data_IF_873971673185
#
_entry.id   IF_873971673185
#
_cell.length_a   1.000
_cell.length_b   1.000
_cell.length_c   1.000
_cell.angle_alpha   90.00
_cell.angle_beta   90.00
_cell.angle_gamma   90.00
#
_symmetry.space_group_name_H-M   'P 1'
#
loop_
_entity.id
_entity.type
_entity.pdbx_description
1 polymer ?
#
# COMPACT_ATOMS: atom_id res chain seq x y z
N UNK A 1 -21.49 14.50 -14.40
CA UNK A 1 -21.06 15.32 -13.06
C UNK A 1 -19.57 14.99 -12.88
N UNK A 2 -19.01 14.42 -13.93
CA UNK A 2 -17.69 14.51 -13.66
C UNK A 2 -17.30 15.85 -14.39
N UNK A 3 -16.70 16.63 -13.56
CA UNK A 3 -15.79 18.10 -13.86
C UNK A 3 -14.40 17.36 -14.69
N UNK A 4 -14.38 17.98 -16.18
CA UNK A 4 -13.23 17.54 -16.65
C UNK A 4 -11.90 17.68 -16.42
N UNK A 5 -11.98 19.54 -15.37
CA UNK A 5 -11.12 19.65 -15.01
C UNK A 5 -10.45 19.35 -13.75
N UNK A 6 -11.29 18.28 -13.54
CA UNK A 6 -10.36 17.14 -11.89
C UNK A 6 -10.35 15.74 -12.11
N UNK A 7 -10.71 15.32 -13.63
CA UNK A 7 -10.17 13.74 -13.62
C UNK A 7 -9.13 13.66 -13.31
N UNK A 8 -8.08 14.41 -12.77
CA UNK A 8 -6.38 13.76 -12.59
C UNK A 8 -6.29 13.38 -11.18
N UNK A 9 -7.64 13.33 -10.17
CA UNK A 9 -7.60 13.28 -9.22
C UNK A 9 -7.68 10.96 -8.99
N UNK A 10 -9.13 11.23 -10.12
CA UNK A 10 -9.45 10.06 -10.16
C UNK A 10 -8.16 9.20 -10.76
N UNK A 11 -7.39 9.74 -11.83
CA UNK A 11 -5.91 8.93 -12.23
C UNK A 11 -4.97 8.80 -11.00
N UNK A 12 -4.59 9.62 -10.39
CA UNK A 12 -3.66 9.84 -9.41
C UNK A 12 -4.18 8.70 -7.90
N UNK A 13 -5.89 8.87 -7.91
CA UNK A 13 -6.21 7.66 -6.93
C UNK A 13 -5.88 6.23 -7.53
N UNK A 14 -6.04 5.91 -8.50
CA UNK A 14 -5.99 4.67 -9.17
C UNK A 14 -4.81 4.50 -9.42
N UNK A 15 -3.38 5.21 -9.61
CA UNK A 15 -1.87 4.46 -9.37
C UNK A 15 -1.81 4.55 -8.26
N UNK A 16 -2.14 4.91 -7.09
CA UNK A 16 -1.68 5.13 -5.91
C UNK A 16 -2.10 3.93 -5.14
N UNK A 17 -3.22 3.43 -5.41
CA UNK A 17 -4.00 2.65 -4.72
C UNK A 17 -3.91 1.17 -5.59
N UNK A 18 -3.38 0.63 -6.83
CA UNK A 18 -3.08 -0.28 -7.70
C UNK A 18 -1.81 -0.52 -6.96
N UNK A 19 -1.69 -2.12 -6.92
CA UNK A 19 -0.57 -2.62 -6.11
C UNK A 19 -0.54 -3.87 -7.35
N UNK A 20 0.78 -4.81 -7.30
CA UNK A 20 0.92 -6.05 -7.79
C UNK A 20 0.31 -7.08 -7.42
N UNK A 21 -0.31 -7.10 -6.21
CA UNK A 21 -1.16 -8.00 -5.33
C UNK A 21 -2.34 -7.44 -4.73
N UNK A 22 -3.47 -8.53 -5.13
CA UNK A 22 -5.25 -8.42 -4.99
C UNK A 22 -5.45 -7.67 -3.41
N UNK A 23 -4.59 -8.41 -2.54
CA UNK A 23 -4.11 -8.39 -1.36
C UNK A 23 -3.91 -6.74 -0.84
N UNK A 24 -2.81 -6.48 -1.45
CA UNK A 24 -1.98 -4.77 -1.17
C UNK A 24 -3.06 -4.28 -1.30
N UNK A 25 -3.58 -4.03 -3.01
CA UNK A 25 -4.59 -3.67 -3.45
C UNK A 25 -5.67 -3.15 -2.36
N UNK A 26 -5.89 -4.44 -2.18
CA UNK A 26 -7.64 -4.39 -1.02
C UNK A 26 -7.07 -3.44 0.02
N UNK A 27 -6.31 -3.90 0.81
CA UNK A 27 -5.77 -2.94 1.81
C UNK A 27 -5.34 -1.35 2.15
N UNK A 28 -4.79 -1.15 0.51
CA UNK A 28 -4.37 0.24 0.31
C UNK A 28 -5.86 1.19 -0.21
N UNK A 29 -6.62 0.39 -0.81
CA UNK A 29 -8.06 0.63 -1.17
C UNK A 29 -8.59 1.50 0.32
N UNK A 30 -8.81 0.51 1.19
CA UNK A 30 -9.51 0.99 2.19
C UNK A 30 -8.59 1.55 3.32
N UNK A 31 -7.51 1.81 3.33
CA UNK A 31 -6.80 2.89 4.16
C UNK A 31 -6.71 4.78 3.14
N UNK A 32 -7.07 4.03 1.95
CA UNK A 32 -7.33 5.50 1.23
C UNK A 32 -8.42 6.14 1.70
N UNK A 33 -9.93 4.99 1.43
CA UNK A 33 -11.04 5.09 1.67
C UNK A 33 -11.24 6.06 3.29
N UNK A 34 -10.59 5.73 3.91
CA UNK A 34 -11.01 5.78 5.33
C UNK A 34 -9.82 7.33 5.98
N UNK A 35 -8.60 7.51 5.36
CA UNK A 35 -7.95 8.49 4.79
C UNK A 35 -8.17 9.59 4.79
N UNK A 36 -9.10 9.65 3.58
CA UNK A 36 -9.93 10.45 2.43
C UNK A 36 -11.04 11.12 4.05
N UNK A 37 -12.05 9.96 3.93
CA UNK A 37 -13.01 10.53 4.84
C UNK A 37 -12.50 11.22 6.14
N UNK A 38 -11.42 10.66 6.88
CA UNK A 38 -11.14 11.39 8.17
C UNK A 38 -10.59 12.40 7.88
N UNK A 39 -9.90 12.98 6.64
CA UNK A 39 -8.93 14.23 6.07
C UNK A 39 -10.54 15.32 5.92
N UNK A 40 -11.43 14.83 5.16
CA UNK A 40 -12.48 15.46 4.89
C UNK A 40 -13.01 16.10 5.92
N UNK A 41 -13.70 15.04 7.22
CA UNK A 41 -14.05 15.13 8.28
C UNK A 41 -13.12 16.51 9.12
N UNK A 42 -12.19 16.41 9.17
CA UNK A 42 -11.26 17.11 10.23
C UNK A 42 -10.87 18.27 9.33
N UNK A 43 -11.10 18.59 7.87
CA UNK A 43 -10.95 19.94 7.43
C UNK A 43 -12.00 20.66 7.28
N UNK A 44 -13.21 19.73 7.56
CA UNK A 44 -14.48 20.42 7.53
C UNK A 44 -14.43 21.40 9.35
N UNK A 45 -14.13 20.67 10.30
CA UNK A 45 -14.52 21.05 11.35
C UNK A 45 -13.28 22.32 11.87
N UNK A 46 -12.18 22.30 11.16
CA UNK A 46 -11.18 23.54 11.18
C UNK A 46 -11.37 24.37 10.18
N UNK A 47 -12.26 24.92 9.36
CA UNK A 47 -12.93 25.28 8.36
C UNK A 47 -13.39 26.13 8.94
N UNK A 48 -14.46 25.68 9.87
CA UNK A 48 -15.33 26.38 10.85
C UNK A 48 -14.88 27.09 12.04
N UNK A 49 -13.91 26.31 12.84
CA UNK A 49 -13.23 26.75 14.13
C UNK A 49 -12.52 27.88 13.94
N UNK A 50 -11.97 27.80 12.24
CA UNK A 50 -10.63 28.69 12.19
C UNK A 50 -10.63 29.50 10.85
N UNK A 51 -11.69 30.57 10.74
CA UNK A 51 -11.78 30.70 9.26
C UNK A 51 -10.64 32.07 8.78
N UNK A 52 -9.69 32.14 9.69
CA UNK A 52 -8.34 33.21 8.97
C UNK A 52 -7.86 32.18 8.08
N UNK A 53 -7.20 33.06 7.39
CA UNK A 53 -6.80 32.59 6.29
C UNK A 53 -5.02 32.16 6.94
N UNK A 54 -4.29 32.81 7.32
CA UNK A 54 -3.35 32.67 7.58
C UNK A 54 -3.13 31.67 8.84
N UNK A 55 -4.06 31.43 9.64
CA UNK A 55 -4.10 30.28 10.35
C UNK A 55 -4.42 29.20 9.92
N UNK A 56 -5.08 29.05 8.20
CA UNK A 56 -5.31 28.04 7.44
C UNK A 56 -4.24 27.69 6.66
N UNK A 57 -3.13 28.49 6.30
CA UNK A 57 -1.99 28.27 5.63
C UNK A 57 -0.64 27.33 6.64
N UNK A 58 -1.00 27.77 7.85
CA UNK A 58 -0.09 27.48 8.76
C UNK A 58 -0.68 25.49 9.07
N UNK A 59 -2.18 25.47 9.04
CA UNK A 59 -2.66 24.19 8.90
C UNK A 59 -2.08 23.22 7.84
N UNK A 60 -2.06 23.90 6.75
CA UNK A 60 -2.06 23.38 5.38
C UNK A 60 -0.40 22.61 5.48
N UNK A 61 0.74 23.46 5.76
CA UNK A 61 1.91 23.44 6.14
C UNK A 61 2.08 22.41 6.99
N UNK A 62 1.50 22.63 8.36
CA UNK A 62 1.71 21.16 8.91
C UNK A 62 1.36 20.12 8.64
N UNK A 63 0.26 20.11 7.80
CA UNK A 63 -0.60 18.39 7.22
C UNK A 63 0.72 18.14 5.71
N UNK A 64 0.99 18.93 5.36
CA UNK A 64 1.92 19.22 4.23
C UNK A 64 3.50 17.92 4.81
N UNK A 65 3.62 18.50 6.22
CA UNK A 65 4.89 18.08 6.96
C UNK A 65 4.42 16.54 7.37
N UNK A 66 3.00 16.51 8.15
CA UNK A 66 2.83 15.00 8.60
C UNK A 66 2.31 14.57 7.16
N UNK A 67 2.16 14.67 6.12
CA UNK A 67 2.04 13.71 4.88
C UNK A 67 3.62 13.27 4.68
N UNK A 68 4.65 14.09 4.50
CA UNK A 68 5.92 13.44 4.06
C UNK A 68 6.40 12.53 4.85
N UNK A 69 6.44 12.59 6.62
CA UNK A 69 7.04 11.71 7.59
C UNK A 69 5.95 10.70 7.48
N UNK A 70 4.75 10.07 7.39
CA UNK A 70 3.74 9.14 7.50
C UNK A 70 3.96 8.55 6.18
N UNK A 71 4.33 9.09 4.87
CA UNK A 71 4.27 8.19 3.21
C UNK A 71 4.62 7.16 3.68
N UNK A 72 5.91 6.77 3.93
CA UNK A 72 6.01 4.88 4.10
C UNK A 72 5.50 4.20 5.06
N UNK A 73 5.23 4.96 6.93
CA UNK A 73 4.89 4.50 7.02
C UNK A 73 3.56 4.20 7.83
N UNK A 74 2.98 5.09 7.30
CA UNK A 74 1.38 4.75 7.95
C UNK A 74 0.12 5.71 6.79
N UNK A 75 0.18 4.79 6.20
CA UNK A 75 -0.50 5.34 4.23
C UNK A 75 -1.78 6.04 4.70
N UNK A 76 -2.31 5.54 5.75
CA UNK A 76 -4.18 6.40 6.22
C UNK A 76 -3.71 7.61 7.09
N UNK A 77 -2.53 7.81 7.74
CA UNK A 77 -2.60 9.62 8.03
C UNK A 77 -2.05 10.36 6.92
N UNK A 78 -1.11 9.80 6.14
CA UNK A 78 -0.59 10.13 4.89
C UNK A 78 -1.76 10.17 3.59
N UNK A 79 -2.81 9.99 3.32
CA UNK A 79 -3.95 10.28 2.71
C UNK A 79 -4.79 11.30 3.15
N UNK A 80 -5.05 11.13 4.78
CA UNK A 80 -5.92 11.85 5.43
C UNK A 80 -4.67 13.63 5.57
N UNK A 81 -3.86 13.48 5.88
CA UNK A 81 -2.84 14.74 5.91
C UNK A 81 -2.81 15.02 4.50
N UNK A 82 -2.98 14.86 3.43
CA UNK A 82 -2.48 15.27 2.20
C UNK A 82 -4.05 15.98 1.98
N UNK A 83 -4.86 14.91 1.98
CA UNK A 83 -6.45 15.44 1.97
C UNK A 83 -6.98 17.03 2.54
N UNK A 84 -5.58 17.10 3.65
CA UNK A 84 -6.28 18.20 4.49
C UNK A 84 -5.87 19.13 4.03
N UNK A 85 -4.69 18.95 3.89
CA UNK A 85 -3.31 19.65 2.70
C UNK A 85 -4.10 20.28 1.49
N UNK A 86 -4.47 19.78 0.71
CA UNK A 86 -5.28 20.26 -0.74
C UNK A 86 -6.28 20.92 -0.24
N UNK A 87 -7.27 20.36 0.69
CA UNK A 87 -8.15 21.58 1.00
C UNK A 87 -8.00 22.87 1.31
N UNK A 88 -7.19 23.23 2.12
CA UNK A 88 -6.45 24.08 2.87
C UNK A 88 -6.01 25.21 1.61
N UNK A 89 -5.42 24.62 0.58
CA UNK A 89 -4.92 25.32 -0.19
C UNK A 89 -5.98 25.66 -1.33
N UNK A 90 -7.32 24.73 -1.42
CA UNK A 90 -8.08 25.44 -2.28
C UNK A 90 -8.97 26.40 -1.45
N UNK A 91 -9.57 26.13 -0.27
CA UNK A 91 -9.74 27.62 0.35
C UNK A 91 -9.62 28.76 0.48
N UNK A 92 -8.13 28.32 0.23
CA UNK A 92 -7.55 30.27 0.35
C UNK A 92 -7.99 31.06 -1.45
N UNK A 93 -8.20 29.83 -2.21
CA UNK A 93 -9.09 30.53 -3.81
C UNK A 93 -9.85 30.45 -3.85
N UNK A 94 -10.95 30.26 -2.51
CA UNK A 94 -12.27 30.41 -2.63
C UNK A 94 -13.11 29.46 -2.97
N UNK A 95 -12.92 28.12 -3.38
CA UNK A 95 -13.72 26.70 -3.26
C UNK A 95 -13.63 25.75 -2.59
N UNK A 96 -13.10 25.94 -1.45
CA UNK A 96 -12.63 24.76 -0.56
C UNK A 96 -14.04 24.19 0.14
N UNK A 97 -15.21 24.71 0.26
CA UNK A 97 -16.41 23.61 0.41
C UNK A 97 -16.84 23.10 -0.84
N UNK A 98 -16.60 23.72 -1.94
CA UNK A 98 -17.13 23.03 -3.04
C UNK A 98 -16.61 21.74 -3.60
N UNK A 99 -15.25 21.25 -2.85
CA UNK A 99 -14.35 19.93 -3.29
C UNK A 99 -14.92 19.35 -2.57
N UNK A 100 -15.64 19.20 -1.41
CA UNK A 100 -15.70 17.98 -0.34
C UNK A 100 -16.41 16.72 -0.87
N UNK A 101 -17.24 16.92 -1.71
CA UNK A 101 -18.15 15.66 -2.54
C UNK A 101 -17.10 15.47 -3.97
N UNK A 102 -16.68 16.55 -4.39
CA UNK A 102 -16.33 15.84 -5.53
C UNK A 102 -14.72 14.90 -5.08
N UNK A 103 -14.04 15.58 -4.24
CA UNK A 103 -13.08 14.56 -3.43
C UNK A 103 -13.24 13.42 -3.25
N UNK A 104 -14.39 12.81 -2.41
CA UNK A 104 -14.49 11.95 -2.00
C UNK A 104 -15.41 11.11 -2.84
N UNK A 105 -15.56 11.57 -4.18
CA UNK A 105 -16.28 10.78 -5.61
C UNK A 105 -15.26 10.11 -6.15
N UNK A 106 -14.43 11.40 -6.03
CA UNK A 106 -12.76 10.99 -7.23
C UNK A 106 -12.25 9.43 -6.50
N UNK A 107 -12.20 9.70 -5.24
CA UNK A 107 -11.31 8.97 -4.39
C UNK A 107 -12.35 7.67 -4.57
N UNK A 108 -13.68 7.69 -4.61
CA UNK A 108 -14.31 6.38 -4.44
C UNK A 108 -13.93 5.73 -6.07
N UNK A 109 -14.36 6.67 -7.05
CA UNK A 109 -14.32 5.87 -8.22
C UNK A 109 -13.01 5.87 -8.36
N UNK A 110 -11.92 6.41 -8.44
CA UNK A 110 -10.58 5.80 -8.66
C UNK A 110 -10.33 4.87 -7.79
N UNK A 111 -10.63 4.18 -6.52
CA UNK A 111 -10.57 2.60 -5.69
C UNK A 111 -11.37 1.92 -6.33
N UNK A 112 -12.71 2.19 -6.81
CA UNK A 112 -13.44 0.92 -7.95
C UNK A 112 -12.71 0.57 -8.98
N UNK A 113 -11.92 1.83 -10.09
CA UNK A 113 -11.42 1.30 -11.48
C UNK A 113 -10.19 0.74 -10.73
N UNK A 114 -9.50 0.76 -9.64
CA UNK A 114 -8.14 0.40 -9.08
C UNK A 114 -8.54 -1.21 -8.80
N UNK A 115 -9.22 -1.13 -7.98
CA UNK A 115 -9.70 -2.69 -7.76
C UNK A 115 -10.54 -3.57 -8.43
N UNK A 116 -11.08 -3.01 -9.58
CA UNK A 116 -11.97 -3.61 -10.85
C UNK A 116 -10.69 -4.29 -11.60
N UNK A 117 -9.52 -2.88 -11.91
CA UNK A 117 -8.32 -3.29 -12.63
C UNK A 117 -7.37 -4.76 -12.25
N UNK A 118 -7.33 -4.83 -10.70
CA UNK A 118 -6.54 -5.72 -10.09
C UNK A 118 -7.14 -6.88 -10.20
N UNK A 119 -8.59 -6.58 -9.95
CA UNK A 119 -9.05 -8.17 -10.16
C UNK A 119 -9.68 -8.63 -11.53
N UNK A 120 -9.42 -8.05 -12.51
CA UNK A 120 -9.99 -8.15 -14.01
C UNK A 120 -8.98 -8.84 -14.67
N UNK A 121 -7.77 -7.86 -14.69
CA UNK A 121 -6.11 -7.39 -15.86
C UNK A 121 -5.30 -8.39 -14.65
N UNK A 122 -4.89 -8.64 -12.96
CA UNK A 122 -4.06 -8.47 -12.77
C UNK A 122 -4.32 -9.72 -11.43
N UNK A 123 -5.14 -11.01 -11.96
CA UNK A 123 -5.19 -12.08 -11.50
C UNK A 123 -4.05 -12.84 -11.37
N UNK A 124 -3.27 -11.85 -10.09
CA UNK A 124 -1.72 -12.86 -9.73
C UNK A 124 -2.35 -13.61 -8.37
N UNK A 125 -2.99 -14.70 -8.39
CA UNK A 125 -3.73 -15.47 -7.19
C UNK A 125 -2.08 -16.33 -6.90
N UNK A 126 -2.08 -15.93 -5.57
CA UNK A 126 -0.88 -16.25 -5.02
C UNK A 126 -0.46 -17.72 -4.26
N UNK A 127 -2.11 -18.34 -4.70
CA UNK A 127 -2.47 -19.71 -4.38
C UNK A 127 -2.00 -20.68 -5.71
N UNK A 128 -2.12 -19.97 -6.59
CA UNK A 128 -1.26 -20.60 -7.74
C UNK A 128 0.16 -20.77 -8.18
N UNK A 129 0.76 -20.08 -7.13
CA UNK A 129 1.87 -19.92 -7.18
C UNK A 129 2.72 -20.93 -5.75
N UNK A 130 1.95 -21.31 -5.11
CA UNK A 130 1.95 -22.09 -3.91
C UNK A 130 2.75 -23.03 -3.70
N UNK A 131 2.28 -24.53 -5.03
CA UNK A 131 2.82 -25.25 -5.12
C UNK A 131 4.39 -25.27 -5.50
N UNK A 132 4.37 -23.87 -6.31
CA UNK A 132 6.02 -23.96 -7.32
C UNK A 132 6.63 -23.08 -6.06
N UNK A 133 6.74 -22.44 -5.37
CA UNK A 133 7.07 -21.82 -4.09
C UNK A 133 7.39 -22.72 -2.89
N UNK A 134 6.73 -23.92 -2.57
CA UNK A 134 6.85 -24.78 -1.83
C UNK A 134 8.18 -25.75 -2.21
N UNK A 135 7.56 -26.23 -3.53
CA UNK A 135 8.90 -27.11 -4.08
C UNK A 135 10.14 -26.71 -4.18
N UNK A 136 10.55 -25.17 -4.45
CA UNK A 136 11.66 -24.80 -4.47
C UNK A 136 11.96 -24.53 -2.71
N UNK A 137 11.12 -24.03 -1.36
CA UNK A 137 11.89 -24.13 -0.56
C UNK A 137 11.77 -25.90 0.09
N UNK A 138 11.57 -27.01 -0.42
CA UNK A 138 12.04 -28.34 -0.06
C UNK A 138 13.29 -28.77 -0.62
N UNK A 139 13.21 -27.77 -1.93
CA UNK A 139 14.54 -27.87 -2.67
C UNK A 139 15.79 -27.45 -1.72
N UNK A 140 15.64 -26.04 -1.65
CA UNK A 140 16.79 -25.17 -1.13
C UNK A 140 17.47 -25.40 0.56
N UNK A 141 16.01 -26.43 1.19
CA UNK A 141 16.30 -26.45 2.30
C UNK A 141 17.02 -28.48 2.50
N UNK A 142 16.74 -28.88 1.07
CA UNK A 142 17.16 -30.46 1.35
C UNK A 142 18.54 -30.18 0.67
N UNK A 143 19.03 -28.88 0.06
CA UNK A 143 20.28 -28.92 -0.34
C UNK A 143 21.15 -28.29 0.84
N UNK A 144 20.67 -27.28 1.37
CA UNK A 144 21.28 -26.91 2.79
C UNK A 144 21.22 -27.77 3.94
N UNK A 145 20.55 -28.73 4.20
CA UNK A 145 20.60 -30.06 5.06
C UNK A 145 22.06 -30.88 4.57
N UNK A 146 22.09 -30.97 3.08
CA UNK A 146 22.73 -31.82 2.73
C UNK A 146 24.72 -30.92 3.00
N UNK A 147 24.53 -29.70 3.10
CA UNK A 147 25.66 -28.89 3.22
C UNK A 147 25.92 -29.12 5.11
N UNK A 148 25.29 -29.03 5.43
CA UNK A 148 25.22 -29.42 6.80
C UNK A 148 26.36 -30.45 7.62
N UNK A 149 25.34 -31.67 7.00
CA UNK A 149 25.47 -33.21 6.87
C UNK A 149 27.58 -33.30 6.16
N UNK A 150 27.42 -33.02 5.17
CA UNK A 150 28.76 -32.57 4.85
C UNK A 150 29.99 -31.46 5.27
N UNK A 151 29.60 -30.38 6.43
CA UNK A 151 30.24 -29.67 7.20
C UNK A 151 30.81 -31.21 8.47
N UNK A 152 30.03 -31.88 9.15
CA UNK A 152 29.63 -32.60 10.26
C UNK A 152 30.71 -33.57 9.98
N UNK A 153 30.80 -34.42 8.29
CA UNK A 153 31.63 -35.19 7.97
C UNK A 153 33.14 -34.94 7.58
N UNK A 154 33.33 -33.97 7.06
CA UNK A 154 34.60 -33.08 6.37
C UNK A 154 35.43 -32.08 7.94
N UNK A 155 34.67 -32.12 8.74
CA UNK A 155 34.88 -31.33 9.93
C UNK A 155 34.42 -29.20 9.51
N UNK A 156 34.65 -28.65 10.42
CA UNK A 156 33.86 -27.78 10.09
C UNK A 156 34.66 -26.54 9.30
N UNK A 157 34.59 -26.45 7.94
CA UNK A 157 35.59 -25.69 7.24
C UNK A 157 34.15 -24.13 7.00
N UNK A 158 34.81 -23.07 7.06
CA UNK A 158 33.81 -21.67 6.50
C UNK A 158 34.00 -22.30 4.77
N UNK A 159 33.36 -23.04 4.13
CA UNK A 159 32.72 -22.93 2.81
C UNK A 159 31.84 -22.31 2.25
N UNK A 160 32.32 -21.09 1.19
CA UNK A 160 31.18 -20.99 0.40
C UNK A 160 29.83 -21.61 0.18
N UNK A 161 29.84 -22.43 -0.33
CA UNK A 161 28.55 -23.32 -0.88
C UNK A 161 27.98 -23.61 0.24
N UNK A 162 28.28 -23.82 1.95
CA UNK A 162 27.56 -23.33 2.72
C UNK A 162 26.88 -22.18 3.50
N UNK A 163 27.61 -21.51 2.95
CA UNK A 163 26.58 -20.08 3.29
C UNK A 163 25.97 -19.94 2.11
N UNK A 164 25.99 -20.07 1.15
CA UNK A 164 25.25 -19.59 -0.09
C UNK A 164 23.93 -20.96 0.42
N UNK A 165 24.06 -21.72 0.43
CA UNK A 165 23.20 -22.70 0.54
C UNK A 165 21.97 -22.66 1.78
N UNK A 166 22.92 -22.10 2.68
CA UNK A 166 21.79 -21.44 4.11
C UNK A 166 20.94 -19.85 3.78
N UNK A 167 21.78 -19.12 2.94
CA UNK A 167 21.10 -17.89 2.79
C UNK A 167 20.20 -17.96 1.60
N UNK A 168 20.29 -19.36 0.58
CA UNK A 168 19.10 -19.38 -0.17
C UNK A 168 18.04 -20.06 0.75
N UNK A 169 17.93 -21.17 1.19
CA UNK A 169 17.27 -21.46 1.87
C UNK A 169 16.10 -20.46 3.06
N UNK A 170 16.96 -19.74 3.43
CA UNK A 170 16.82 -18.61 4.39
C UNK A 170 15.39 -17.88 3.45
N UNK A 171 15.89 -17.21 2.06
CA UNK A 171 15.29 -16.57 1.48
C UNK A 171 14.13 -17.07 0.94
N UNK A 172 14.22 -18.79 0.35
CA UNK A 172 13.03 -19.51 0.00
C UNK A 172 11.49 -19.55 1.24
N UNK A 173 12.33 -19.71 2.50
CA UNK A 173 11.36 -19.45 3.72
C UNK A 173 10.68 -18.38 3.76
N UNK A 174 11.28 -17.12 3.52
CA UNK A 174 10.97 -16.15 3.82
C UNK A 174 9.94 -15.87 2.56
N UNK A 175 10.32 -16.49 1.29
CA UNK A 175 9.17 -16.36 0.13
C UNK A 175 8.17 -17.23 0.27
N UNK A 176 8.16 -18.08 0.70
CA UNK A 176 6.96 -19.43 1.13
C UNK A 176 6.00 -18.46 2.52
N UNK A 177 6.70 -17.94 3.85
CA UNK A 177 5.90 -17.16 4.57
C UNK A 177 5.03 -15.85 3.92
N UNK A 178 5.48 -15.15 2.88
CA UNK A 178 5.43 -14.37 2.44
C UNK A 178 4.13 -14.80 1.19
N UNK A 179 3.97 -15.58 0.73
CA UNK A 179 3.21 -16.28 -0.18
C UNK A 179 1.47 -16.76 0.13
N UNK A 180 2.14 -17.30 1.55
CA UNK A 180 1.17 -17.54 2.51
C UNK A 180 -0.08 -16.71 2.94
N UNK A 181 1.03 -15.84 3.57
CA UNK A 181 0.19 -14.38 4.32
C UNK A 181 -0.41 -14.03 2.72
N UNK A 182 -0.25 -13.86 1.80
CA UNK A 182 -0.64 -12.68 0.57
C UNK A 182 -1.80 -13.69 0.64
N UNK A 183 -2.30 -14.81 0.25
CA UNK A 183 -2.54 -16.20 -0.08
C UNK A 183 -3.98 -16.06 0.98
N UNK A 184 -3.47 -15.89 2.34
CA UNK A 184 -4.77 -15.30 3.68
C UNK A 184 -5.83 -14.08 3.65
N UNK A 185 -5.02 -13.26 2.48
CA UNK A 185 -5.90 -11.90 2.50
C UNK A 185 -7.03 -11.89 0.75
N UNK A 186 -6.84 -13.69 0.12
CA UNK A 186 -7.50 -13.64 -1.29
C UNK A 186 -8.66 -14.33 -1.01
N UNK A 187 -10.10 -13.29 -2.00
CA UNK A 187 -11.23 -13.68 -1.37
C UNK A 187 -11.15 -15.26 -2.14
N UNK A 188 -11.29 -16.54 -1.17
CA UNK A 188 -11.27 -17.86 -0.73
C UNK A 188 -12.16 -18.28 -1.77
N UNK A 189 -12.17 -18.53 -3.10
CA UNK A 189 -12.23 -19.28 -3.74
C UNK A 189 -10.89 -20.30 -4.73
N UNK A 190 -10.98 -20.94 -3.78
CA UNK A 190 -9.36 -22.19 -4.15
C UNK A 190 -10.26 -23.58 -3.49
#
# INVERSE_FOLDING_TARGET
LIHPSQGYWIILTTLFVCQPNYGATRRKLGQRIIGTAIGLTVAWALFDLFPNPLVQSCFAIAAGVVFFINRTTRYTLATAAITLMVLFCFNQVGDGYGLFLPRLFDTLLGSLIAGLAVFLFLPDWQGRRLNKVLANTLTCNSIYLRQIMQQYAAGKSDDLAYRLARRNAHNADAALSTTLANMLMEPGHF
#
